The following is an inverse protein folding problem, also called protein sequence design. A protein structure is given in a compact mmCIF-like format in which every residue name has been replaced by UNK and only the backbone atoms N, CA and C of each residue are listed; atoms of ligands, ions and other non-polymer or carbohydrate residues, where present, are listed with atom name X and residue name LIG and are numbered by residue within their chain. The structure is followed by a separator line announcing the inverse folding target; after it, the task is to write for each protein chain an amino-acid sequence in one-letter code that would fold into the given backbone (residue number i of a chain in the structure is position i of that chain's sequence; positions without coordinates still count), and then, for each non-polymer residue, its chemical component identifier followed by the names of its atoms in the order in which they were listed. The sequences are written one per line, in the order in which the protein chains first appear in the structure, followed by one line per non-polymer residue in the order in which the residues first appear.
data_IF_362195542859
#
_entry.id   IF_362195542859
#
_cell.length_a   1.000
_cell.length_b   1.000
_cell.length_c   1.000
_cell.angle_alpha   90.00
_cell.angle_beta   90.00
_cell.angle_gamma   90.00
#
_symmetry.space_group_name_H-M   'P 1'
#
loop_
_entity.id
_entity.type
_entity.pdbx_description
1 polymer ?
#
# COMPACT_ATOMS: atom_id res chain seq x y z
N UNK A 1 5.66 20.39 17.23
CA UNK A 1 4.42 20.07 18.33
C UNK A 1 3.57 18.73 17.70
N UNK A 2 3.11 17.99 18.38
CA UNK A 2 3.23 16.16 17.88
C UNK A 2 1.75 16.52 18.29
N UNK A 3 0.96 15.90 17.23
CA UNK A 3 -0.53 15.56 17.59
C UNK A 3 -0.83 14.69 18.48
N UNK A 4 -1.49 15.20 19.51
CA UNK A 4 -1.86 14.48 21.30
C UNK A 4 -2.91 13.60 20.86
N UNK A 5 -2.44 12.60 20.17
CA UNK A 5 -3.65 11.36 20.29
C UNK A 5 -3.96 11.17 21.95
N UNK A 6 -5.44 11.22 22.14
CA UNK A 6 -5.86 10.02 23.35
C UNK A 6 -5.27 8.76 23.18
N UNK A 7 -5.28 7.87 24.62
CA UNK A 7 -4.95 6.66 23.81
C UNK A 7 -5.92 5.59 23.72
N UNK A 8 -7.38 6.25 23.64
CA UNK A 8 -8.88 5.69 22.82
C UNK A 8 -8.31 5.92 21.55
N UNK A 9 -8.01 7.16 20.54
CA UNK A 9 -7.82 7.59 19.32
C UNK A 9 -7.00 6.69 19.15
N UNK A 10 -5.43 6.13 19.46
CA UNK A 10 -4.56 5.26 19.56
C UNK A 10 -4.64 4.18 18.97
N UNK A 11 -5.37 3.60 20.22
CA UNK A 11 -6.18 2.20 19.66
C UNK A 11 -7.37 1.86 19.23
N UNK A 12 -7.83 2.95 18.75
CA UNK A 12 -8.93 2.67 17.17
C UNK A 12 -8.08 2.85 15.70
N UNK A 13 -7.17 3.71 15.75
CA UNK A 13 -6.20 3.95 14.88
C UNK A 13 -5.50 2.45 14.41
N UNK A 14 -4.63 1.74 15.46
CA UNK A 14 -3.99 0.73 15.73
C UNK A 14 -4.77 -0.47 15.57
N UNK A 15 -6.17 -0.41 15.73
CA UNK A 15 -7.30 -2.16 15.73
C UNK A 15 -7.57 -1.74 13.58
N UNK A 16 -7.56 -0.35 13.30
CA UNK A 16 -7.64 0.12 11.99
C UNK A 16 -6.66 -0.33 11.17
N UNK A 17 -5.35 -0.19 11.17
CA UNK A 17 -4.01 -0.17 10.55
C UNK A 17 -3.85 -2.10 10.92
N UNK A 18 -4.08 -2.43 12.11
CA UNK A 18 -3.94 -4.13 11.67
C UNK A 18 -5.09 -5.02 10.78
N UNK A 19 -6.43 -4.17 10.98
CA UNK A 19 -7.34 -5.04 10.21
C UNK A 19 -7.45 -4.96 8.45
N UNK A 20 -6.60 -3.44 8.22
CA UNK A 20 -5.86 -3.64 6.79
C UNK A 20 -4.98 -4.32 6.53
N UNK A 21 -3.80 -4.81 7.52
CA UNK A 21 -2.60 -5.35 7.45
C UNK A 21 -3.27 -7.62 7.41
N UNK A 22 -4.57 -7.66 8.18
CA UNK A 22 -4.81 -8.53 7.77
C UNK A 22 -5.27 -9.02 6.32
N UNK A 23 -6.57 -7.94 5.75
CA UNK A 23 -7.15 -8.27 4.56
C UNK A 23 -6.05 -8.22 3.71
N UNK A 24 -5.00 -7.35 3.29
CA UNK A 24 -3.57 -7.00 2.68
C UNK A 24 -2.92 -8.65 2.70
N UNK A 25 -2.90 -9.18 3.69
CA UNK A 25 -2.03 -10.61 3.57
C UNK A 25 -3.18 -11.67 2.88
N UNK A 26 -4.37 -11.27 3.26
CA UNK A 26 -5.53 -12.59 2.58
C UNK A 26 -5.10 -11.97 1.08
N UNK A 27 -5.14 -11.15 0.26
CA UNK A 27 -5.31 -11.18 -0.72
C UNK A 27 -4.10 -11.03 -1.34
N UNK A 28 -2.87 -10.70 -0.93
CA UNK A 28 -1.51 -11.58 -1.06
C UNK A 28 -1.81 -12.70 -1.27
N UNK A 29 -2.11 -13.31 -0.22
CA UNK A 29 -2.45 -15.04 -0.16
C UNK A 29 -2.77 -15.63 -1.37
N UNK A 30 -4.86 -14.84 -1.87
CA UNK A 30 -5.42 -15.54 -2.58
C UNK A 30 -4.35 -15.17 -4.14
N UNK A 31 -3.76 -13.86 -4.28
CA UNK A 31 -3.21 -13.36 -5.69
C UNK A 31 -2.24 -14.92 -5.85
N UNK A 32 -1.27 -15.02 -4.62
CA UNK A 32 -0.31 -16.24 -5.18
C UNK A 32 -0.55 -17.24 -5.28
N UNK A 33 -2.13 -17.99 -4.86
CA UNK A 33 -2.38 -18.95 -4.83
C UNK A 33 -3.25 -19.60 -6.51
N UNK A 34 -3.69 -18.32 -6.45
CA UNK A 34 -4.15 -17.74 -8.03
C UNK A 34 -3.44 -18.20 -9.40
N UNK A 35 -2.33 -17.36 -9.27
CA UNK A 35 -1.26 -17.56 -9.88
C UNK A 35 -0.57 -18.47 -10.22
N UNK A 36 -0.78 -19.48 -9.06
CA UNK A 36 -0.08 -20.94 -8.99
C UNK A 36 -0.60 -22.22 -9.67
N UNK A 37 -1.60 -21.98 -9.18
CA UNK A 37 -2.98 -22.97 -9.95
C UNK A 37 -3.52 -22.48 -11.46
N UNK A 38 -3.29 -21.59 -11.88
CA UNK A 38 -3.46 -21.18 -13.56
C UNK A 38 -1.93 -21.54 -13.95
N UNK A 39 -0.65 -21.58 -13.46
CA UNK A 39 0.35 -22.14 -14.32
C UNK A 39 0.21 -23.68 -13.93
N UNK A 40 0.02 -24.77 -13.23
CA UNK A 40 0.17 -25.83 -13.60
C UNK A 40 -1.36 -26.44 -14.58
N UNK A 41 -2.25 -25.79 -14.83
CA UNK A 41 -3.42 -26.05 -15.09
C UNK A 41 -3.07 -26.11 -16.87
N UNK A 42 -2.22 -25.23 -17.35
CA UNK A 42 -2.08 -25.20 -19.05
C UNK A 42 -0.55 -25.66 -19.29
N UNK A 43 -0.77 -27.28 -19.62
CA UNK A 43 0.16 -28.20 -20.47
C UNK A 43 0.48 -27.74 -21.90
N UNK A 44 -0.36 -27.18 -22.68
CA UNK A 44 -0.34 -27.16 -24.20
C UNK A 44 -0.64 -25.28 -24.30
N UNK A 45 -0.02 -24.67 -24.92
CA UNK A 45 -0.38 -22.97 -25.05
C UNK A 45 0.02 -22.99 -26.70
N UNK A 46 -0.80 -22.46 -27.57
CA UNK A 46 0.12 -21.95 -28.70
C UNK A 46 0.39 -19.77 -28.31
N UNK A 47 1.37 -19.82 -29.28
CA UNK A 47 2.17 -18.67 -28.65
C UNK A 47 1.47 -17.21 -28.49
N UNK A 48 0.11 -17.48 -28.86
CA UNK A 48 -0.78 -16.62 -28.62
C UNK A 48 -1.37 -16.21 -27.09
N UNK A 49 -1.56 -17.65 -26.75
CA UNK A 49 -2.05 -18.00 -25.56
C UNK A 49 -0.67 -17.62 -24.67
N UNK A 50 0.38 -18.08 -25.04
CA UNK A 50 1.83 -17.71 -24.37
C UNK A 50 1.78 -15.95 -23.94
N UNK A 51 1.77 -15.29 -24.81
CA UNK A 51 2.07 -14.28 -24.65
C UNK A 51 0.42 -13.42 -23.70
N UNK A 52 -0.63 -13.94 -24.05
CA UNK A 52 -1.49 -13.66 -22.80
C UNK A 52 -1.28 -14.03 -21.36
N UNK A 53 -0.66 -15.37 -20.85
CA UNK A 53 -0.31 -15.79 -19.63
C UNK A 53 0.63 -14.81 -19.22
N UNK A 54 1.71 -14.49 -20.18
CA UNK A 54 2.46 -14.08 -19.22
C UNK A 54 2.61 -12.49 -19.05
N UNK A 55 1.25 -11.75 -19.85
CA UNK A 55 0.97 -10.22 -19.48
C UNK A 55 0.02 -10.53 -17.78
N UNK A 56 -0.84 -11.58 -18.34
CA UNK A 56 -2.06 -11.66 -16.90
C UNK A 56 -0.86 -12.11 -15.57
N UNK A 57 0.40 -12.71 -15.71
CA UNK A 57 1.60 -13.22 -14.95
C UNK A 57 2.07 -11.80 -14.03
N UNK A 58 2.54 -11.05 -15.17
CA UNK A 58 2.92 -9.70 -14.98
C UNK A 58 1.92 -8.91 -14.51
N UNK A 59 0.24 -8.31 -14.23
CA UNK A 59 -0.32 -8.14 -13.62
C UNK A 59 -0.83 -8.20 -12.36
N UNK A 60 -0.64 -9.71 -12.27
CA UNK A 60 -0.40 -10.46 -10.96
C UNK A 60 1.19 -9.81 -10.06
N UNK A 61 1.76 -10.11 -10.86
CA UNK A 61 3.35 -9.76 -9.54
C UNK A 61 2.88 -8.15 -9.54
N UNK A 62 2.51 -6.82 -10.22
CA UNK A 62 2.15 -5.80 -10.27
C UNK A 62 1.23 -5.42 -9.06
N UNK A 63 0.27 -6.33 -8.72
CA UNK A 63 -0.55 -6.35 -8.04
C UNK A 63 -0.12 -6.70 -6.53
N UNK A 64 0.58 -7.89 -6.33
CA UNK A 64 1.43 -8.17 -4.89
C UNK A 64 2.75 -7.36 -4.57
N UNK A 65 3.07 -7.00 -6.04
CA UNK A 65 4.07 -5.87 -5.24
C UNK A 65 3.80 -4.61 -4.77
N UNK A 66 2.27 -4.00 -5.08
CA UNK A 66 1.64 -2.93 -4.33
C UNK A 66 1.19 -3.34 -3.27
N UNK A 67 0.58 -4.67 -2.85
CA UNK A 67 -0.23 -4.94 -1.69
C UNK A 67 1.15 -5.11 -0.88
N UNK A 68 2.30 -5.58 -1.05
CA UNK A 68 3.41 -5.63 -0.23
C UNK A 68 3.76 -4.20 0.29
N UNK A 69 3.96 -3.09 -0.41
CA UNK A 69 4.36 -1.85 -0.33
C UNK A 69 3.17 -1.30 0.88
N UNK A 70 2.02 -1.56 0.81
CA UNK A 70 1.00 -0.99 1.75
C UNK A 70 1.17 -1.96 3.15
N UNK A 71 1.36 -2.94 2.83
CA UNK A 71 1.90 -3.86 4.11
C UNK A 71 3.26 -3.11 5.10
N UNK A 72 3.95 -2.68 4.29
CA UNK A 72 5.30 -2.25 4.88
C UNK A 72 4.81 -0.75 5.28
N UNK A 73 4.10 -0.24 4.56
CA UNK A 73 3.55 1.33 5.18
C UNK A 73 2.74 1.19 6.49
N UNK A 74 1.70 -0.09 6.39
CA UNK A 74 0.74 -0.50 7.93
C UNK A 74 1.94 -0.61 8.78
N UNK A 75 2.92 -1.74 8.82
CA UNK A 75 3.80 -1.76 9.85
C UNK A 75 4.61 -0.73 10.02
N UNK A 76 5.02 0.36 9.29
CA UNK A 76 5.79 1.69 9.66
C UNK A 76 4.79 2.58 10.48
N UNK A 77 4.08 2.12 9.73
CA UNK A 77 2.47 3.55 10.52
C UNK A 77 2.32 3.09 12.46
N UNK A 78 2.46 1.37 12.11
CA UNK A 78 2.57 0.85 13.35
C UNK A 78 3.56 1.74 14.56
N UNK A 79 4.76 1.16 14.18
CA UNK A 79 5.82 1.84 14.64
C UNK A 79 5.95 3.00 14.80
N UNK A 80 5.27 4.00 14.25
CA UNK A 80 5.22 5.34 14.53
C UNK A 80 4.36 5.62 15.79
N UNK A 81 3.18 4.49 16.06
CA UNK A 81 2.44 5.13 16.58
C UNK A 81 3.02 4.45 18.29
N UNK A 82 3.63 3.46 18.47
CA UNK A 82 4.32 2.93 19.09
C UNK A 82 5.35 3.89 19.72
N UNK A 83 6.42 4.88 18.80
CA UNK A 83 7.33 5.30 19.15
C UNK A 83 6.87 6.77 19.01
N UNK A 84 5.34 6.67 19.07
CA UNK A 84 4.81 7.95 19.40
C UNK A 84 4.94 9.40 18.46
N UNK A 85 5.41 8.88 17.37
CA UNK A 85 5.83 10.03 16.07
C UNK A 85 5.03 10.05 14.88
N UNK A 86 3.42 8.76 15.46
CA UNK A 86 1.98 8.98 14.44
C UNK A 86 1.92 10.10 14.06
N UNK A 87 1.44 10.34 12.80
CA UNK A 87 1.04 11.94 12.50
C UNK A 87 1.98 12.96 12.27
N UNK A 88 3.24 12.61 12.25
CA UNK A 88 4.11 13.58 12.08
C UNK A 88 4.74 13.06 10.58
N UNK A 89 5.01 13.91 9.35
CA UNK A 89 5.42 13.80 8.48
C UNK A 89 6.64 13.01 8.59
N UNK A 90 7.23 12.23 7.42
CA UNK A 90 8.45 11.67 7.65
C UNK A 90 9.35 12.57 6.94
N UNK A 91 9.42 13.43 6.23
CA UNK A 91 10.29 14.17 5.27
C UNK A 91 10.41 15.85 6.18
N UNK A 92 9.38 16.20 6.45
CA UNK A 92 9.46 17.64 6.75
C UNK A 92 9.85 17.93 8.09
N UNK A 93 8.85 16.86 9.02
CA UNK A 93 8.75 16.99 10.44
C UNK A 93 7.17 17.87 11.15
N UNK A 94 6.64 17.89 9.99
CA UNK A 94 5.57 18.76 10.36
C UNK A 94 4.25 17.50 10.24
N UNK A 95 3.26 18.30 11.01
CA UNK A 95 1.51 17.45 11.45
C UNK A 95 1.48 17.07 10.35
N UNK A 96 1.12 15.60 9.97
CA UNK A 96 0.08 15.56 8.78
C UNK A 96 -1.52 15.51 8.74
N UNK A 97 -2.10 16.34 7.63
CA UNK A 97 -3.10 16.98 7.87
C UNK A 97 -4.48 15.80 8.65
N UNK A 98 -5.14 15.81 9.52
CA UNK A 98 -6.19 14.61 9.95
C UNK A 98 -6.98 14.75 9.05
N UNK A 99 -7.80 15.25 8.10
CA UNK A 99 -8.13 14.60 6.99
C UNK A 99 -7.90 13.66 5.67
N UNK A 100 -6.12 13.27 5.96
CA UNK A 100 -5.51 13.07 5.48
C UNK A 100 -5.04 11.26 5.71
N UNK A 101 -5.08 11.32 7.04
CA UNK A 101 -4.59 10.43 8.46
C UNK A 101 -6.46 9.40 8.20
N UNK A 102 -7.44 10.07 8.41
CA UNK A 102 -8.62 10.07 8.60
C UNK A 102 -9.03 8.93 7.18
N UNK A 103 -8.97 9.25 5.82
CA UNK A 103 -8.61 8.94 4.31
C UNK A 103 -7.84 7.76 4.59
N UNK A 104 -6.62 8.03 4.87
CA UNK A 104 -5.71 6.84 5.09
C UNK A 104 -4.85 6.93 5.85
N UNK A 105 -4.53 6.20 7.11
CA UNK A 105 -4.19 6.23 8.53
C UNK A 105 -3.22 5.45 8.26
N UNK A 106 -2.25 4.81 6.96
CA UNK A 106 -1.04 4.64 6.67
C UNK A 106 -0.30 5.77 6.50
N UNK A 107 -0.57 6.70 5.48
CA UNK A 107 -0.03 8.06 5.20
C UNK A 107 1.13 8.46 6.21
N UNK A 108 2.53 8.44 5.20
CA UNK A 108 3.81 8.68 6.11
C UNK A 108 4.01 10.56 6.05
N UNK A 109 3.43 10.84 5.12
CA UNK A 109 3.95 12.23 4.40
C UNK A 109 2.47 12.90 4.44
N UNK A 110 2.77 14.24 4.68
CA UNK A 110 1.99 15.97 4.26
C UNK A 110 1.32 15.78 2.96
N UNK A 111 0.46 16.31 2.53
CA UNK A 111 0.28 16.67 1.41
C UNK A 111 1.47 17.28 0.78
N UNK A 112 2.07 18.35 0.47
CA UNK A 112 3.14 19.03 -0.23
C UNK A 112 4.13 18.28 0.16
N UNK A 113 4.53 17.73 1.04
CA UNK A 113 5.67 16.72 0.73
C UNK A 113 5.47 15.49 -0.28
N UNK A 114 4.16 15.06 -0.22
CA UNK A 114 3.85 13.77 -0.95
C UNK A 114 3.50 14.48 -2.25
N UNK A 115 3.15 15.70 -2.78
CA UNK A 115 2.97 16.30 -3.98
C UNK A 115 4.63 16.57 -4.44
N UNK A 116 5.12 16.58 -4.15
CA UNK A 116 6.95 17.05 -4.40
C UNK A 116 7.22 15.71 -4.68
N UNK A 117 7.78 14.43 -3.87
CA UNK A 117 7.60 13.06 -4.61
C UNK A 117 7.01 12.88 -5.74
N UNK A 118 5.94 12.55 -5.96
CA UNK A 118 4.74 12.71 -7.44
C UNK A 118 5.03 13.63 -8.35
N UNK A 119 5.67 15.08 -7.96
CA UNK A 119 6.65 15.52 -9.21
C UNK A 119 7.83 15.96 -9.08
N UNK A 120 8.54 15.02 -8.47
CA UNK A 120 9.53 14.85 -8.65
C UNK A 120 9.58 12.94 -9.63
N UNK A 121 8.96 12.15 -9.25
CA UNK A 121 8.78 10.96 -10.32
C UNK A 121 7.27 11.18 -10.99
N UNK A 122 7.68 11.47 -12.22
CA UNK A 122 6.62 11.69 -13.06
C UNK A 122 6.11 9.98 -13.09
N UNK A 123 4.72 9.85 -12.33
CA UNK A 123 3.81 8.36 -13.03
C UNK A 123 3.49 8.69 -14.01
N UNK A 124 4.13 7.80 -14.98
CA UNK A 124 3.40 8.45 -16.38
C UNK A 124 2.35 8.39 -16.75
N UNK A 125 2.05 10.08 -16.49
CA UNK A 125 0.53 10.30 -17.36
C UNK A 125 0.10 9.42 -18.09
N UNK A 126 -1.11 8.59 -17.88
CA UNK A 126 -1.93 7.82 -19.02
C UNK A 126 -2.54 8.66 -19.10
N UNK A 127 -2.03 9.87 -20.14
CA UNK A 127 -2.79 10.40 -20.92
C UNK A 127 -3.67 9.97 -21.32
N UNK A 128 -5.28 10.14 -21.40
CA UNK A 128 -6.21 10.00 -22.03
C UNK A 128 -6.14 9.78 -23.63
N UNK A 129 -6.01 8.89 -24.37
CA UNK A 129 -6.19 8.81 -25.42
C UNK A 129 -7.71 8.85 -25.49
#
# INVERSE_FOLDING_TARGET
MSIKLTPQKKQAVKAEILSLLSSLRDEIGSELVDARTAHWGQSVHDHGEEAAADLETGINLAHVSRHLKEVRECQAALSRLENGTYGICVDCGEEVELNRLAANPVSPRCLSCQAQLESDYPVAKVSSL
#
